data_IF_708498794909
#
_entry.id   IF_708498794909
#
_cell.length_a   1.000
_cell.length_b   1.000
_cell.length_c   1.000
_cell.angle_alpha   90.00
_cell.angle_beta   90.00
_cell.angle_gamma   90.00
#
_symmetry.space_group_name_H-M   'P 1'
#
loop_
_entity.id
_entity.type
_entity.pdbx_description
1 polymer ?
#
# COMPACT_ATOMS: atom_id res chain seq x y z
N UNK A 1 -32.63 -9.62 -9.70
CA UNK A 1 -31.88 -8.43 -9.56
C UNK A 1 -30.62 -8.48 -8.36
N UNK A 2 -29.32 -8.60 -8.78
CA UNK A 2 -28.38 -8.47 -8.10
C UNK A 2 -28.46 -7.52 -7.16
N UNK A 3 -28.90 -7.54 -5.46
CA UNK A 3 -28.83 -6.41 -4.63
C UNK A 3 -27.58 -5.54 -4.79
N UNK A 4 -27.51 -4.57 -5.82
CA UNK A 4 -26.17 -4.05 -5.85
C UNK A 4 -26.32 -2.84 -5.07
N UNK A 5 -25.14 -3.07 -3.93
CA UNK A 5 -24.91 -2.39 -2.79
C UNK A 5 -24.30 -1.02 -3.23
N UNK A 6 -24.63 -0.28 -2.45
CA UNK A 6 -24.42 1.62 -3.25
C UNK A 6 -23.61 2.56 -1.94
N UNK A 7 -23.02 3.06 -2.06
CA UNK A 7 -21.92 4.26 -1.14
C UNK A 7 -21.82 5.55 -1.62
N UNK A 8 -22.03 6.49 -1.02
CA UNK A 8 -21.68 8.04 -1.39
C UNK A 8 -19.99 7.94 -2.24
N UNK A 9 -18.90 7.27 -1.53
CA UNK A 9 -17.87 7.56 -1.88
C UNK A 9 -17.12 6.14 -2.07
N UNK A 10 -16.78 5.10 -3.09
CA UNK A 10 -15.85 4.30 -2.94
C UNK A 10 -14.41 4.60 -3.75
N UNK A 11 -13.51 3.80 -2.59
CA UNK A 11 -12.10 4.35 -2.93
C UNK A 11 -11.12 2.94 -2.80
N UNK A 12 -10.65 3.27 -4.00
CA UNK A 12 -9.47 2.05 -4.59
C UNK A 12 -8.61 2.03 -3.97
N UNK A 13 -7.65 1.06 -2.77
CA UNK A 13 -6.96 0.76 -2.30
C UNK A 13 -6.65 2.01 -0.84
N UNK A 14 -6.28 1.39 0.27
CA UNK A 14 -5.93 1.53 1.54
C UNK A 14 -4.99 1.93 1.93
N UNK A 15 -4.20 2.67 0.95
CA UNK A 15 -2.62 2.78 1.52
C UNK A 15 -3.28 4.64 2.18
N UNK A 16 -1.88 5.02 2.67
CA UNK A 16 -2.45 6.61 3.27
C UNK A 16 -2.97 7.55 2.71
N UNK A 17 -2.70 7.31 1.24
CA UNK A 17 -3.44 8.47 0.44
C UNK A 17 -5.66 8.06 0.33
N UNK A 18 -5.28 6.97 0.08
CA UNK A 18 -6.80 5.96 0.28
C UNK A 18 -7.62 6.50 1.50
N UNK A 19 -6.41 6.09 2.31
CA UNK A 19 -7.70 6.47 4.03
C UNK A 19 -7.74 7.85 4.29
N UNK A 20 -6.61 8.19 4.04
CA UNK A 20 -6.82 10.05 4.30
C UNK A 20 -7.86 10.66 3.53
N UNK A 21 -7.81 10.04 2.72
CA UNK A 21 -9.60 10.83 1.63
C UNK A 21 -10.71 10.23 2.45
N UNK A 22 -10.89 8.88 2.28
CA UNK A 22 -12.04 8.53 3.41
C UNK A 22 -12.02 9.01 4.35
N UNK A 23 -11.29 8.94 5.61
CA UNK A 23 -11.57 9.86 6.78
C UNK A 23 -11.99 10.94 6.83
N UNK A 24 -11.73 11.73 5.90
CA UNK A 24 -12.16 12.99 5.82
C UNK A 24 -13.52 13.42 5.07
N UNK A 25 -13.90 12.48 3.74
CA UNK A 25 -15.23 12.27 3.31
C UNK A 25 -16.16 11.81 4.42
N UNK A 26 -15.99 10.54 5.51
CA UNK A 26 -16.74 9.71 6.62
C UNK A 26 -16.55 10.90 7.80
N UNK A 27 -16.04 11.93 7.88
CA UNK A 27 -15.86 12.96 9.15
C UNK A 27 -17.16 14.01 8.48
N UNK A 28 -17.16 13.62 7.11
CA UNK A 28 -18.29 14.83 6.67
C UNK A 28 -19.81 14.42 6.29
N UNK A 29 -19.92 13.00 6.64
CA UNK A 29 -21.21 12.48 6.90
C UNK A 29 -21.05 11.38 5.65
N UNK A 30 -20.59 10.93 4.52
CA UNK A 30 -20.14 10.66 3.77
C UNK A 30 -20.36 8.52 4.37
N UNK A 31 -21.17 8.09 3.51
CA UNK A 31 -20.69 6.50 3.41
C UNK A 31 -19.80 6.08 2.43
N UNK A 32 -19.15 5.49 3.51
CA UNK A 32 -17.54 5.17 2.37
C UNK A 32 -17.31 3.80 2.47
N UNK A 33 -16.88 3.20 0.96
CA UNK A 33 -15.62 2.64 1.50
C UNK A 33 -14.58 2.21 0.87
N UNK A 34 -14.11 1.46 1.15
CA UNK A 34 -12.31 1.15 0.88
C UNK A 34 -11.95 -0.22 0.36
N UNK A 35 -11.96 -0.43 -0.75
CA UNK A 35 -10.98 -1.91 -1.14
C UNK A 35 -9.85 -1.88 -1.68
N UNK A 36 -9.16 -2.69 -0.93
CA UNK A 36 -7.71 -3.00 -0.84
C UNK A 36 -7.53 -4.67 -1.31
N UNK A 37 -6.59 -4.89 -1.91
CA UNK A 37 -6.31 -6.58 -2.68
C UNK A 37 -5.28 -7.22 -1.36
N UNK A 38 -5.10 -6.25 -0.54
CA UNK A 38 -4.00 -6.67 0.05
C UNK A 38 -4.67 -7.46 1.79
N UNK A 39 -4.12 -8.55 2.13
CA UNK A 39 -4.09 -9.08 3.12
C UNK A 39 -4.23 -8.22 4.47
N UNK A 40 -3.61 -7.09 4.63
CA UNK A 40 -3.44 -5.73 5.28
C UNK A 40 -3.53 -4.28 4.49
N UNK A 41 -4.15 -3.63 5.39
CA UNK A 41 -4.60 -2.27 4.87
C UNK A 41 -3.04 -1.18 5.34
N UNK A 42 -3.15 -0.11 4.51
CA UNK A 42 -2.02 0.67 4.67
C UNK A 42 -0.92 0.90 4.19
N UNK A 43 -1.06 -0.17 2.96
CA UNK A 43 0.19 0.45 1.96
C UNK A 43 1.51 0.26 2.41
N UNK A 44 2.17 0.66 1.80
CA UNK A 44 3.75 1.49 1.81
C UNK A 44 4.11 2.13 2.46
N UNK A 45 3.42 1.83 3.83
CA UNK A 45 4.01 2.60 5.27
C UNK A 45 4.18 1.68 6.07
N UNK A 46 3.50 0.15 6.16
CA UNK A 46 3.86 -0.96 6.41
C UNK A 46 4.89 -1.23 6.34
N UNK A 47 5.79 -1.13 5.41
CA UNK A 47 6.80 -1.53 4.87
C UNK A 47 8.08 -0.74 5.45
N UNK A 48 7.69 0.29 6.16
CA UNK A 48 8.65 1.31 6.18
C UNK A 48 8.82 1.78 7.60
N UNK A 49 10.09 1.19 8.16
CA UNK A 49 10.30 0.72 9.49
C UNK A 49 11.26 2.19 10.14
N UNK A 50 11.64 3.21 8.99
CA UNK A 50 12.71 4.08 9.15
C UNK A 50 11.67 5.71 9.45
N UNK A 51 11.97 6.44 10.13
CA UNK A 51 11.51 7.72 10.75
C UNK A 51 11.13 8.44 9.21
N UNK A 52 10.24 9.23 8.86
CA UNK A 52 9.95 10.07 8.17
C UNK A 52 10.58 11.32 8.54
N UNK A 53 11.50 11.73 7.22
CA UNK A 53 11.54 13.00 7.04
C UNK A 53 10.67 14.12 6.71
N UNK A 54 10.81 15.59 7.10
CA UNK A 54 9.67 16.50 6.95
C UNK A 54 9.47 17.59 8.45
N UNK A 55 8.23 17.64 7.87
CA UNK A 55 7.76 18.99 9.11
C UNK A 55 7.10 18.39 10.04
N UNK A 56 6.82 18.49 11.09
CA UNK A 56 6.04 17.68 12.33
C UNK A 56 4.56 17.59 11.67
N UNK A 57 4.38 18.74 10.81
CA UNK A 57 2.72 18.44 10.24
C UNK A 57 2.66 16.78 9.21
N UNK A 58 3.20 16.46 8.79
CA UNK A 58 3.85 15.68 8.31
C UNK A 58 4.42 14.25 8.66
N UNK A 59 4.23 14.49 10.63
CA UNK A 59 4.71 13.12 10.96
C UNK A 59 6.51 12.91 11.09
N UNK A 60 6.67 13.94 10.26
CA UNK A 60 8.45 13.58 10.61
C UNK A 60 8.90 13.14 12.08
N UNK A 61 10.00 12.56 12.06
CA UNK A 61 10.50 11.53 13.02
C UNK A 61 9.96 10.36 13.39
N UNK A 62 8.14 10.20 12.87
CA UNK A 62 7.66 9.02 13.41
C UNK A 62 8.17 8.14 11.98
N UNK A 63 8.06 6.23 12.77
CA UNK A 63 8.03 5.61 12.17
C UNK A 63 6.56 4.79 11.00
N UNK A 64 6.70 4.90 9.88
CA UNK A 64 6.14 4.78 8.68
C UNK A 64 4.63 4.04 9.11
N UNK A 65 5.02 2.70 9.82
CA UNK A 65 4.47 1.50 10.25
C UNK A 65 2.96 2.03 11.30
N UNK A 66 3.99 2.95 11.88
CA UNK A 66 2.97 3.51 12.82
C UNK A 66 2.24 5.08 12.59
N UNK A 67 2.62 5.95 11.84
CA UNK A 67 1.66 6.15 10.89
C UNK A 67 0.58 5.54 10.66
N UNK A 68 0.82 4.50 9.84
CA UNK A 68 -0.29 3.20 9.25
C UNK A 68 -1.22 3.02 10.38
N UNK A 69 -1.53 2.70 11.55
CA UNK A 69 -1.80 2.28 12.11
C UNK A 69 -2.60 3.01 12.83
N UNK A 70 -1.88 4.31 13.06
CA UNK A 70 -2.81 5.90 13.04
C UNK A 70 -3.99 5.90 12.61
N UNK A 71 -3.45 5.98 11.36
CA UNK A 71 -4.39 6.34 9.76
C UNK A 71 -6.13 5.22 10.11
N UNK A 72 -5.12 3.93 10.51
CA UNK A 72 -6.46 2.68 10.68
C UNK A 72 -7.12 3.15 11.67
N UNK A 73 -6.91 3.42 12.72
CA UNK A 73 -7.88 3.79 14.19
C UNK A 73 -8.68 4.67 13.69
N UNK A 74 -7.88 5.96 13.40
CA UNK A 74 -8.94 7.18 13.38
C UNK A 74 -9.93 6.90 11.67
N UNK A 75 -9.67 5.88 10.68
CA UNK A 75 -10.46 5.61 10.08
C UNK A 75 -11.60 4.50 10.13
N UNK A 76 -11.33 3.69 11.40
CA UNK A 76 -12.19 2.90 11.83
C UNK A 76 -13.23 3.66 12.85
N UNK A 77 -12.79 4.29 13.82
CA UNK A 77 -13.16 5.88 14.20
C UNK A 77 -14.00 6.81 13.67
N UNK A 78 -14.04 6.66 12.11
CA UNK A 78 -14.80 7.69 11.45
C UNK A 78 -15.74 6.98 11.20
N UNK A 79 -15.77 5.66 11.10
CA UNK A 79 -16.70 4.60 10.81
C UNK A 79 -16.70 4.26 8.94
N UNK A 80 -15.48 4.62 8.51
CA UNK A 80 -14.67 3.95 7.50
C UNK A 80 -15.03 2.24 7.30
N UNK A 81 -16.17 2.30 6.10
CA UNK A 81 -15.69 0.34 5.68
C UNK A 81 -14.32 0.09 4.83
N UNK A 82 -13.52 -0.80 5.53
CA UNK A 82 -12.18 -1.30 4.62
C UNK A 82 -12.71 -2.69 4.42
N UNK A 83 -12.17 -3.03 3.04
CA UNK A 83 -12.47 -4.56 2.86
C UNK A 83 -11.41 -4.84 1.73
N UNK A 84 -10.83 -5.86 2.75
CA UNK A 84 -9.62 -5.93 2.13
C UNK A 84 -9.42 -7.67 1.59
N UNK A 85 -8.60 -7.91 0.66
CA UNK A 85 -8.60 -9.27 0.05
C UNK A 85 -9.52 -9.19 -0.95
N UNK A 86 -9.64 -7.91 -1.48
CA UNK A 86 -10.66 -7.30 -2.54
C UNK A 86 -9.95 -6.82 -3.65
N UNK A 87 -10.38 -7.34 -4.63
CA UNK A 87 -9.69 -6.62 -6.14
C UNK A 87 -10.56 -6.29 -6.74
N UNK A 88 -10.64 -5.01 -7.13
CA UNK A 88 -11.26 -4.10 -8.22
C UNK A 88 -11.02 -4.50 -9.73
N UNK A 89 -11.72 -5.48 -10.22
CA UNK A 89 -11.72 -5.97 -11.32
C UNK A 89 -12.23 -5.05 -12.53
N UNK A 90 -13.14 -4.26 -12.58
CA UNK A 90 -13.69 -4.01 -13.71
C UNK A 90 -14.35 -2.21 -12.73
N UNK A 91 -14.68 -1.33 -13.57
CA UNK A 91 -14.65 0.20 -14.06
C UNK A 91 -15.67 0.59 -14.62
N UNK A 92 -16.28 1.16 -14.55
CA UNK A 92 -17.76 1.46 -15.81
C UNK A 92 -18.29 2.78 -15.65
N UNK A 93 -18.52 3.78 -16.54
CA UNK A 93 -18.69 4.99 -16.79
C UNK A 93 -20.37 5.28 -15.56
N UNK A 94 -21.00 4.58 -15.64
CA UNK A 94 -22.34 4.67 -14.55
C UNK A 94 -21.33 4.78 -12.73
N UNK A 95 -20.31 5.06 -12.60
CA UNK A 95 -19.72 4.54 -11.62
C UNK A 95 -19.99 2.84 -10.54
N UNK A 96 -20.01 2.04 -11.53
CA UNK A 96 -20.31 0.77 -11.09
C UNK A 96 -19.15 0.15 -11.02
N UNK A 97 -18.81 -0.80 -10.05
CA UNK A 97 -17.53 -1.69 -10.12
C UNK A 97 -17.93 -2.80 -9.71
N UNK A 98 -16.82 -3.58 -10.54
CA UNK A 98 -16.36 -5.33 -9.96
C UNK A 98 -15.59 -5.41 -9.47
N UNK A 99 -16.07 -6.13 -7.59
CA UNK A 99 -14.86 -6.33 -6.71
C UNK A 99 -14.66 -7.66 -6.82
N UNK A 100 -13.75 -8.54 -7.06
CA UNK A 100 -13.69 -10.16 -6.48
C UNK A 100 -13.26 -10.10 -5.11
N UNK A 101 -14.05 -10.57 -4.19
CA UNK A 101 -13.49 -10.96 -2.41
C UNK A 101 -14.02 -12.36 -2.39
N UNK A 102 -12.51 -12.88 -2.07
CA UNK A 102 -12.00 -14.26 -2.21
C UNK A 102 -12.31 -14.94 -3.44
N UNK A 103 -13.43 -15.80 -3.87
CA UNK A 103 -13.61 -16.50 -5.24
C UNK A 103 -15.34 -15.96 -5.48
N UNK A 104 -15.81 -15.03 -4.69
CA UNK A 104 -16.96 -14.36 -5.11
C UNK A 104 -16.73 -13.29 -6.14
N UNK A 105 -17.93 -12.95 -6.83
CA UNK A 105 -17.67 -11.68 -7.75
C UNK A 105 -19.20 -10.65 -7.44
N UNK A 106 -18.67 -9.14 -6.79
CA UNK A 106 -19.63 -8.67 -6.40
C UNK A 106 -19.54 -7.42 -7.25
N UNK A 107 -20.28 -6.65 -6.87
CA UNK A 107 -21.16 -5.55 -7.78
C UNK A 107 -21.40 -4.03 -6.74
N UNK A 108 -20.92 -3.26 -6.65
CA UNK A 108 -21.13 -1.89 -6.11
C UNK A 108 -21.05 -0.57 -6.85
N UNK A 109 -22.06 0.19 -6.86
CA UNK A 109 -22.15 2.03 -6.99
C UNK A 109 -21.66 2.89 -6.02
N UNK A 110 -20.70 3.84 -6.48
CA UNK A 110 -20.69 4.86 -6.17
C UNK A 110 -20.95 6.12 -6.86
N UNK A 111 -21.67 7.17 -5.70
CA UNK A 111 -21.69 8.40 -6.46
C UNK A 111 -20.75 9.24 -6.75
N UNK A 112 -19.35 8.61 -6.07
CA UNK A 112 -18.05 9.05 -6.54
C UNK A 112 -16.99 7.72 -6.73
N UNK A 113 -15.91 7.85 -7.20
CA UNK A 113 -15.04 6.97 -7.14
C UNK A 113 -13.61 7.64 -7.33
N UNK A 114 -12.65 7.10 -6.12
CA UNK A 114 -11.33 7.55 -6.04
C UNK A 114 -10.34 6.54 -5.76
N UNK A 115 -9.43 6.80 -7.42
CA UNK A 115 -8.36 5.49 -7.38
C UNK A 115 -7.22 6.03 -6.35
N UNK A 116 -6.67 5.44 -5.34
CA UNK A 116 -5.57 5.58 -4.90
C UNK A 116 -4.91 4.63 -4.89
N UNK A 117 -4.34 3.83 -5.83
CA UNK A 117 -3.57 2.35 -5.71
C UNK A 117 -2.46 2.14 -5.39
N UNK A 118 -1.75 3.68 -5.61
CA UNK A 118 -0.14 3.76 -5.21
C UNK A 118 0.41 3.70 -6.30
N UNK A 119 1.63 3.58 -6.35
CA UNK A 119 2.92 3.11 -7.62
C UNK A 119 3.22 1.61 -7.35
N UNK A 120 3.79 1.03 -8.36
CA UNK A 120 4.49 -0.43 -8.73
C UNK A 120 5.88 0.12 -8.96
N UNK A 121 7.29 -1.14 -8.48
CA UNK A 121 7.96 -0.67 -8.75
C UNK A 121 8.50 -0.93 -10.28
N UNK A 122 9.29 0.02 -11.11
CA UNK A 122 9.53 -0.60 -12.62
C UNK A 122 10.67 -0.90 -12.55
N UNK A 123 11.31 -2.05 -13.15
CA UNK A 123 12.49 -2.85 -12.57
C UNK A 123 13.63 -2.47 -14.24
N UNK A 124 14.49 -2.02 -13.31
CA UNK A 124 15.42 -1.60 -14.77
C UNK A 124 15.74 -2.49 -15.30
N UNK A 125 15.65 -3.08 -16.63
CA UNK A 125 15.89 -4.32 -17.17
C UNK A 125 17.31 -4.07 -17.97
N UNK A 126 17.77 -5.22 -18.23
CA UNK A 126 19.55 -5.43 -18.20
C UNK A 126 19.72 -6.92 -18.32
N UNK A 127 20.55 -7.35 -19.32
CA UNK A 127 21.10 -8.61 -19.51
C UNK A 127 20.82 -9.24 -18.05
N UNK A 128 20.16 -10.41 -17.97
CA UNK A 128 19.46 -10.72 -16.67
C UNK A 128 18.95 -10.16 -15.66
N UNK A 129 18.11 -9.73 -15.88
CA UNK A 129 17.15 -8.77 -15.05
C UNK A 129 16.02 -9.85 -14.03
N UNK A 130 16.18 -11.08 -14.91
CA UNK A 130 14.82 -12.11 -14.90
C UNK A 130 15.37 -12.83 -13.97
N UNK A 131 16.49 -13.29 -13.71
CA UNK A 131 17.15 -14.56 -13.27
C UNK A 131 17.13 -14.15 -11.32
N UNK A 132 17.10 -15.58 -11.27
CA UNK A 132 16.78 -15.74 -9.41
C UNK A 132 17.83 -14.75 -8.76
N UNK A 133 17.31 -14.33 -8.02
CA UNK A 133 18.08 -13.21 -6.66
C UNK A 133 18.59 -12.09 -7.40
N UNK A 134 17.62 -11.72 -8.67
CA UNK A 134 17.94 -10.32 -9.24
C UNK A 134 15.71 -9.91 -8.71
N UNK A 135 15.86 -8.58 -7.74
CA UNK A 135 14.89 -8.23 -7.29
C UNK A 135 14.91 -6.61 -6.95
N UNK A 136 13.50 -6.43 -7.13
CA UNK A 136 13.22 -4.71 -6.88
C UNK A 136 13.73 -4.72 -4.99
N UNK A 137 13.89 -3.39 -4.94
CA UNK A 137 14.48 -2.43 -3.71
C UNK A 137 13.48 -3.37 -2.28
N UNK A 138 12.23 -2.63 -3.28
CA UNK A 138 10.87 -2.77 -2.42
C UNK A 138 10.53 -4.03 -2.45
N UNK A 139 11.08 -4.98 -2.93
CA UNK A 139 10.99 -6.65 -2.70
C UNK A 139 11.44 -6.80 -1.60
N UNK A 140 12.72 -6.44 -1.72
CA UNK A 140 13.68 -6.61 -0.70
C UNK A 140 13.33 -5.80 0.48
N UNK A 141 12.67 -4.93 0.92
CA UNK A 141 12.38 -4.58 2.09
C UNK A 141 11.01 -5.07 2.73
N UNK A 142 10.01 -5.72 1.67
CA UNK A 142 8.74 -6.49 1.73
C UNK A 142 8.91 -7.54 2.68
N UNK A 143 10.58 -8.45 1.92
CA UNK A 143 10.96 -9.70 2.64
C UNK A 143 11.56 -9.40 4.38
N UNK A 144 12.04 -8.16 4.27
CA UNK A 144 12.99 -7.87 5.47
C UNK A 144 11.68 -7.21 6.50
N UNK A 145 11.14 -6.37 5.98
CA UNK A 145 10.43 -6.11 7.12
C UNK A 145 8.68 -6.41 7.56
N UNK A 146 8.25 -7.40 6.61
CA UNK A 146 6.71 -7.63 6.74
C UNK A 146 6.84 -9.44 6.83
N UNK A 147 8.35 -10.20 6.20
CA UNK A 147 8.12 -11.22 6.20
C UNK A 147 9.42 -11.88 7.19
N UNK A 148 10.24 -11.06 7.73
CA UNK A 148 11.29 -10.97 8.39
C UNK A 148 12.22 -12.05 8.04
N UNK A 149 12.10 -11.98 6.70
CA UNK A 149 12.94 -13.25 5.78
C UNK A 149 14.25 -12.47 5.05
N UNK A 150 15.54 -13.20 4.95
CA UNK A 150 16.76 -12.20 4.94
C UNK A 150 17.30 -12.25 2.89
N UNK A 151 17.13 -11.27 2.50
CA UNK A 151 16.90 -11.43 0.49
C UNK A 151 18.39 -12.54 0.41
N UNK A 152 19.45 -12.31 0.61
CA UNK A 152 20.47 -12.51 0.46
C UNK A 152 21.88 -12.63 1.73
N UNK A 153 22.63 -12.89 1.10
CA UNK A 153 24.36 -12.31 2.27
C UNK A 153 24.70 -11.58 1.60
N UNK A 154 25.09 -11.31 0.24
CA UNK A 154 26.17 -10.81 -0.72
C UNK A 154 25.20 -9.76 -1.41
N UNK A 155 24.82 -8.80 -1.52
CA UNK A 155 23.92 -7.85 -2.11
C UNK A 155 25.23 -6.66 -2.91
N UNK A 156 24.35 -6.89 -4.05
CA UNK A 156 24.42 -5.62 -5.19
C UNK A 156 23.51 -4.57 -5.32
N UNK A 157 23.43 -2.87 -4.77
CA UNK A 157 22.38 -2.09 -4.87
C UNK A 157 22.41 -1.54 -6.18
N UNK A 158 22.14 -1.61 -7.32
CA UNK A 158 21.64 -0.70 -8.32
C UNK A 158 20.61 0.36 -7.96
N UNK A 159 21.82 1.40 -7.89
CA UNK A 159 21.04 2.78 -7.79
C UNK A 159 20.99 3.75 -6.43
N UNK A 160 21.54 4.51 -6.61
CA UNK A 160 21.87 5.40 -4.96
C UNK A 160 20.63 6.57 -4.73
N UNK A 161 19.96 6.39 -4.89
CA UNK A 161 18.50 7.39 -4.41
C UNK A 161 18.40 7.17 -3.46
N UNK A 162 17.29 7.91 -2.52
CA UNK A 162 16.87 7.24 -1.64
C UNK A 162 16.26 6.14 -1.58
N UNK A 163 15.42 5.48 -1.77
CA UNK A 163 15.15 4.41 -1.79
C UNK A 163 16.31 3.45 -1.69
N UNK A 164 17.39 3.35 -2.60
CA UNK A 164 18.61 2.48 -2.68
C UNK A 164 19.17 2.60 -1.19
N UNK A 165 19.39 3.87 -0.90
CA UNK A 165 20.06 3.72 0.20
C UNK A 165 19.59 3.64 1.39
N UNK A 166 18.43 3.77 1.75
CA UNK A 166 16.83 3.52 2.77
C UNK A 166 17.32 1.62 2.42
N UNK A 167 17.50 0.92 1.49
CA UNK A 167 17.05 -0.56 1.70
C UNK A 167 18.17 -1.01 2.03
N UNK A 168 19.63 -0.09 0.96
CA UNK A 168 20.92 -0.70 1.57
C UNK A 168 20.63 -0.76 3.36
N UNK A 169 20.82 0.02 3.47
CA UNK A 169 21.23 0.46 5.17
C UNK A 169 20.22 -0.43 6.18
N UNK A 170 19.18 -0.77 5.54
CA UNK A 170 18.20 -2.07 6.10
C UNK A 170 18.35 -3.47 5.80
N UNK A 171 19.00 -3.81 5.17
CA UNK A 171 19.97 -4.73 4.48
C UNK A 171 21.36 -5.04 5.62
N UNK A 172 21.81 -4.39 6.02
CA UNK A 172 23.10 -4.22 6.41
C UNK A 172 22.38 -4.57 8.06
N UNK A 173 21.76 -3.91 8.09
CA UNK A 173 20.88 -4.46 9.59
C UNK A 173 20.72 -5.77 9.55
N UNK A 174 19.81 -6.01 8.56
CA UNK A 174 19.77 -7.52 8.49
C UNK A 174 20.65 -8.51 8.47
N UNK A 175 21.86 -8.15 8.35
CA UNK A 175 23.13 -8.85 8.09
C UNK A 175 23.57 -9.60 6.95
N UNK A 176 23.12 -8.59 6.15
CA UNK A 176 23.82 -8.74 4.63
C UNK A 176 25.05 -7.88 4.77
N UNK A 177 25.75 -8.41 3.24
CA UNK A 177 27.19 -7.42 2.96
C UNK A 177 26.36 -6.64 1.52
N UNK A 178 26.66 -5.31 1.92
CA UNK A 178 26.48 -5.12 0.43
C UNK A 178 27.72 -4.72 0.39
N UNK A 179 27.81 -5.03 -1.18
CA UNK A 179 29.39 -4.92 -1.70
C UNK A 179 29.23 -4.13 -2.89
N UNK A 180 28.13 -3.33 -3.04
CA UNK A 180 28.31 -1.80 -4.03
C UNK A 180 27.28 -1.64 -4.51
#
# INVERSE_FOLDING_TARGET
SVDMKRFDLIIVGAGPSGLSAAIEAAKRGLEVVVFDENEKPGGQLFKQIHKFFGSKEHKAKIRGFKIGEDLLKEADEAGVKVVLNATVCGMYQDKEITVRIGDEIHHFKGDSIIIATGAAENMVTFPGWTLPGVIGAGAAQTMMNLHGVKPGSRILMLGSGNVGLVVSYQLIQCGCEVVA
#
